data_IF_598548538282
#
_entry.id   IF_598548538282
#
_cell.length_a   1.000
_cell.length_b   1.000
_cell.length_c   1.000
_cell.angle_alpha   90.00
_cell.angle_beta   90.00
_cell.angle_gamma   90.00
#
_symmetry.space_group_name_H-M   'P 1'
#
loop_
_entity.id
_entity.type
_entity.pdbx_description
1 polymer ?
#
# COMPACT_ATOMS: atom_id res chain seq x y z
N UNK A 1 48.43 -53.93 12.32
CA UNK A 1 48.09 -53.71 11.79
C UNK A 1 47.22 -52.75 11.99
N UNK A 2 46.83 -51.52 12.18
CA UNK A 2 46.20 -50.45 12.57
C UNK A 2 44.31 -50.49 12.63
N UNK A 3 43.96 -49.74 13.39
CA UNK A 3 42.13 -49.63 13.42
C UNK A 3 41.59 -50.16 14.39
N UNK A 4 40.77 -49.62 14.86
CA UNK A 4 40.26 -47.95 14.95
C UNK A 4 39.52 -47.66 16.71
N UNK A 5 38.97 -46.39 16.80
CA UNK A 5 38.68 -46.23 18.08
C UNK A 5 36.80 -45.87 17.14
N UNK A 6 35.89 -46.74 17.98
CA UNK A 6 34.79 -46.00 17.01
C UNK A 6 34.34 -44.67 18.49
N UNK A 7 34.32 -43.48 17.82
CA UNK A 7 34.46 -42.72 19.17
C UNK A 7 32.88 -42.15 18.93
N UNK A 8 32.63 -41.58 20.52
CA UNK A 8 31.31 -40.34 20.08
C UNK A 8 30.27 -40.37 19.11
N UNK A 9 28.97 -39.99 19.66
CA UNK A 9 29.27 -39.31 21.15
C UNK A 9 27.23 -39.38 21.14
N UNK A 10 26.66 -38.70 22.18
CA UNK A 10 25.37 -38.75 22.75
C UNK A 10 24.66 -37.77 21.73
N UNK A 11 23.65 -37.75 21.05
CA UNK A 11 22.84 -36.64 20.63
C UNK A 11 21.70 -36.54 21.58
N UNK A 12 22.19 -35.75 22.55
CA UNK A 12 21.58 -34.61 23.69
C UNK A 12 20.10 -34.30 23.35
N UNK A 13 19.06 -34.58 23.32
CA UNK A 13 17.44 -33.77 23.07
C UNK A 13 17.36 -32.84 24.03
N UNK A 14 18.25 -31.64 23.39
CA UNK A 14 17.75 -30.61 24.15
C UNK A 14 17.23 -29.48 23.60
N UNK A 15 15.69 -29.56 24.53
CA UNK A 15 14.67 -28.85 24.72
C UNK A 15 15.00 -26.91 24.42
N UNK A 16 14.46 -26.99 23.33
CA UNK A 16 14.61 -25.52 22.88
C UNK A 16 13.40 -24.94 23.30
N UNK A 17 13.35 -23.97 24.64
CA UNK A 17 13.06 -22.97 24.78
C UNK A 17 13.86 -21.80 24.92
N UNK A 18 13.84 -20.97 23.81
CA UNK A 18 14.45 -19.79 23.62
C UNK A 18 13.48 -18.57 23.39
N UNK A 19 12.99 -18.18 24.31
CA UNK A 19 12.68 -16.11 24.29
C UNK A 19 12.78 -16.08 23.40
N UNK A 20 10.79 -15.08 23.86
CA UNK A 20 10.46 -14.32 23.51
C UNK A 20 10.92 -13.28 24.34
N UNK A 21 11.78 -12.40 24.41
CA UNK A 21 12.37 -11.21 24.29
C UNK A 21 12.97 -10.36 23.39
N UNK A 22 12.77 -9.49 22.66
CA UNK A 22 13.44 -9.11 21.58
C UNK A 22 12.88 -7.58 21.89
N UNK A 23 12.84 -6.38 22.63
CA UNK A 23 13.01 -5.52 23.10
C UNK A 23 12.36 -4.67 21.99
N UNK A 24 11.36 -3.77 21.80
CA UNK A 24 10.74 -2.56 21.10
C UNK A 24 11.47 -1.13 22.17
N UNK A 25 12.77 -1.15 21.09
CA UNK A 25 13.37 0.21 21.80
C UNK A 25 12.68 1.06 21.06
N UNK A 26 11.39 1.58 21.28
CA UNK A 26 10.83 2.90 21.01
C UNK A 26 12.42 4.18 21.21
N UNK A 27 12.81 4.51 20.36
CA UNK A 27 13.49 5.96 20.06
C UNK A 27 12.81 6.53 20.19
N UNK A 28 11.30 7.36 21.06
CA UNK A 28 11.01 8.38 20.38
C UNK A 28 12.09 9.31 20.65
N UNK A 29 12.16 9.92 19.28
CA UNK A 29 13.13 11.22 18.90
C UNK A 29 11.56 12.49 18.33
N UNK A 30 11.77 13.13 19.96
CA UNK A 30 11.10 14.86 19.50
C UNK A 30 11.68 14.89 18.56
N UNK A 31 10.65 14.97 17.54
CA UNK A 31 10.14 15.95 16.47
C UNK A 31 9.52 17.02 16.75
N UNK A 32 9.86 17.92 17.35
CA UNK A 32 9.30 19.52 16.96
C UNK A 32 8.94 20.00 15.91
N UNK A 33 7.64 19.57 15.83
CA UNK A 33 6.81 20.27 14.60
C UNK A 33 6.86 21.92 14.83
N UNK A 34 7.35 23.01 14.22
CA UNK A 34 6.86 24.24 14.17
C UNK A 34 5.89 24.27 13.49
N UNK A 35 4.78 24.81 14.47
CA UNK A 35 3.29 25.08 14.18
C UNK A 35 3.93 26.49 13.52
N UNK A 36 3.51 25.99 12.03
CA UNK A 36 3.50 27.11 10.84
C UNK A 36 2.41 27.63 10.56
N UNK A 37 2.20 28.76 11.63
CA UNK A 37 0.63 29.65 11.07
C UNK A 37 0.62 30.26 10.09
N UNK A 38 -0.05 29.61 9.07
CA UNK A 38 -0.75 30.32 7.58
C UNK A 38 -1.87 30.05 7.87
N UNK A 39 -2.80 31.01 8.41
CA UNK A 39 -3.93 31.63 8.48
C UNK A 39 -3.64 33.20 7.74
N UNK A 40 -3.37 32.53 5.94
CA UNK A 40 -3.48 33.94 4.80
C UNK A 40 -4.35 33.17 3.99
N UNK A 41 -5.57 34.03 3.86
CA UNK A 41 -6.39 34.57 2.64
C UNK A 41 -6.19 34.03 1.45
N UNK A 42 -7.02 33.32 0.90
CA UNK A 42 -7.93 33.66 -0.08
C UNK A 42 -9.99 33.87 0.07
N UNK A 43 -9.84 35.39 0.22
CA UNK A 43 -10.62 35.92 0.48
C UNK A 43 -11.35 36.04 -1.02
N UNK A 44 -12.81 35.77 -1.64
CA UNK A 44 -13.34 36.31 -2.38
C UNK A 44 -13.10 35.99 -3.78
N UNK A 45 -14.22 35.28 -4.41
CA UNK A 45 -14.62 35.24 -6.04
C UNK A 45 -16.15 35.00 -6.10
N UNK A 46 -16.86 35.46 -5.84
CA UNK A 46 -18.31 35.19 -6.59
C UNK A 46 -18.88 34.31 -7.31
N UNK A 47 -20.22 34.00 -6.86
CA UNK A 47 -20.97 33.30 -7.33
C UNK A 47 -21.53 33.58 -8.45
N UNK A 48 -21.77 33.68 -10.11
CA UNK A 48 -22.30 34.16 -10.39
C UNK A 48 -23.44 33.56 -10.75
N UNK A 49 -24.91 34.23 -10.80
CA UNK A 49 -25.91 34.60 -10.59
C UNK A 49 -26.94 33.72 -12.21
N UNK A 50 -27.85 33.27 -11.94
CA UNK A 50 -28.48 32.53 -13.24
C UNK A 50 -28.93 33.38 -14.54
N UNK A 51 -28.30 32.97 -15.61
CA UNK A 51 -29.33 34.10 -16.57
C UNK A 51 -29.23 33.03 -17.83
N UNK A 52 -29.96 32.42 -18.47
CA UNK A 52 -30.03 32.40 -20.30
C UNK A 52 -30.66 30.87 -20.68
N UNK A 53 -31.44 31.03 -20.61
CA UNK A 53 -32.20 29.48 -21.69
C UNK A 53 -31.31 29.81 -22.75
N UNK A 54 -30.27 28.99 -23.27
CA UNK A 54 -29.65 28.85 -24.36
C UNK A 54 -29.62 27.56 -25.07
N UNK A 55 -30.12 27.29 -26.12
CA UNK A 55 -30.29 26.23 -26.86
C UNK A 55 -29.30 26.31 -27.81
N UNK A 56 -28.39 24.75 -28.00
CA UNK A 56 -27.80 24.28 -29.22
C UNK A 56 -26.39 24.60 -29.31
N UNK A 57 -25.67 23.53 -29.08
CA UNK A 57 -24.19 23.05 -28.92
C UNK A 57 -23.42 21.76 -28.50
N UNK A 58 -23.54 21.05 -29.52
CA UNK A 58 -22.85 19.80 -29.34
C UNK A 58 -21.60 19.61 -28.31
N UNK A 59 -21.83 19.61 -27.11
CA UNK A 59 -20.24 19.51 -26.26
C UNK A 59 -20.14 18.29 -26.53
N UNK A 60 -18.84 17.93 -27.54
CA UNK A 60 -17.99 16.95 -27.85
C UNK A 60 -17.41 16.90 -26.39
N UNK A 61 -17.55 15.68 -25.36
CA UNK A 61 -16.74 15.02 -24.87
C UNK A 61 -15.32 15.30 -24.80
N UNK A 62 -14.71 16.43 -23.76
CA UNK A 62 -13.66 16.08 -23.70
C UNK A 62 -13.06 14.98 -22.98
N UNK A 63 -12.97 13.63 -23.89
CA UNK A 63 -12.55 12.55 -22.86
C UNK A 63 -10.70 12.81 -22.79
N UNK A 64 -10.34 13.47 -21.80
CA UNK A 64 -8.99 13.29 -21.38
C UNK A 64 -8.58 11.59 -21.70
N UNK A 65 -6.94 11.89 -22.69
CA UNK A 65 -6.77 10.80 -22.97
C UNK A 65 -5.72 9.86 -21.64
N UNK A 66 -5.76 10.39 -20.39
CA UNK A 66 -4.93 9.96 -19.61
C UNK A 66 -5.67 8.93 -18.43
N UNK A 67 -6.99 8.47 -18.68
CA UNK A 67 -7.15 7.64 -17.77
C UNK A 67 -7.31 6.49 -18.31
N UNK A 68 -6.99 5.92 -19.58
CA UNK A 68 -6.16 4.79 -19.93
C UNK A 68 -4.95 4.38 -19.85
N UNK A 69 -4.30 4.93 -18.78
CA UNK A 69 -2.91 4.58 -19.12
C UNK A 69 -2.77 3.95 -17.43
N UNK A 70 -3.81 4.15 -16.26
CA UNK A 70 -3.84 3.87 -15.04
C UNK A 70 -3.97 2.37 -15.16
N UNK A 71 -2.65 1.30 -14.76
CA UNK A 71 -3.15 0.13 -14.23
C UNK A 71 -4.52 -0.62 -13.95
N UNK A 72 -5.41 -1.15 -14.41
CA UNK A 72 -6.76 -1.46 -13.73
C UNK A 72 -6.25 -2.84 -13.05
N UNK A 73 -6.48 -2.44 -11.79
CA UNK A 73 -5.94 -3.52 -10.89
C UNK A 73 -7.10 -3.92 -10.39
N UNK A 74 -9.01 -3.09 -10.27
CA UNK A 74 -9.68 -2.80 -10.06
C UNK A 74 -10.93 -4.11 -10.20
N UNK A 75 -10.11 -4.92 -10.87
CA UNK A 75 -11.39 -6.28 -10.79
C UNK A 75 -10.30 -7.66 -10.32
N UNK A 76 -9.14 -7.52 -9.31
CA UNK A 76 -8.29 -8.63 -8.52
C UNK A 76 -9.10 -8.60 -7.38
N UNK A 77 -8.61 -10.39 -7.01
CA UNK A 77 -8.86 -10.33 -5.58
C UNK A 77 -8.13 -9.67 -4.86
N UNK A 78 -7.85 -9.71 -3.16
CA UNK A 78 -6.94 -9.68 -2.37
C UNK A 78 -5.45 -10.28 -2.81
N UNK A 79 -6.17 -11.35 -2.41
CA UNK A 79 -4.79 -12.66 -2.72
C UNK A 79 -4.08 -11.74 -4.32
N UNK A 80 -4.57 -12.08 -5.23
CA UNK A 80 -4.04 -11.85 -6.74
C UNK A 80 -3.11 -10.67 -6.36
N UNK A 81 -3.57 -9.64 -5.94
CA UNK A 81 -3.17 -8.34 -5.94
C UNK A 81 -2.30 -7.95 -4.86
N UNK A 82 -1.95 -8.67 -4.32
CA UNK A 82 -1.05 -8.83 -3.17
C UNK A 82 0.17 -9.41 -3.71
N UNK A 83 -0.10 -10.63 -4.35
CA UNK A 83 0.56 -11.78 -5.02
C UNK A 83 1.32 -10.84 -6.56
N UNK A 84 0.90 -10.25 -7.16
CA UNK A 84 1.15 -9.05 -8.13
C UNK A 84 2.34 -7.80 -7.71
N UNK A 85 1.77 -7.24 -6.26
CA UNK A 85 2.66 -6.61 -5.67
C UNK A 85 3.84 -7.03 -5.45
N UNK A 86 3.68 -8.31 -4.97
CA UNK A 86 4.91 -9.09 -4.47
C UNK A 86 6.04 -9.05 -5.65
N UNK A 87 5.57 -9.30 -6.63
CA UNK A 87 6.20 -9.45 -8.27
C UNK A 87 6.75 -8.01 -8.56
N UNK A 88 5.78 -7.16 -8.50
CA UNK A 88 6.67 -5.86 -8.56
C UNK A 88 7.51 -5.12 -8.15
N UNK A 89 7.38 -5.16 -6.63
CA UNK A 89 8.35 -5.05 -5.88
C UNK A 89 9.75 -6.08 -6.08
N UNK A 90 9.90 -7.12 -5.90
CA UNK A 90 10.89 -8.24 -6.93
C UNK A 90 11.34 -7.47 -7.84
N UNK A 91 10.35 -7.37 -8.82
CA UNK A 91 11.68 -6.66 -10.16
C UNK A 91 11.76 -4.80 -9.80
N UNK A 92 11.39 -4.58 -9.09
CA UNK A 92 11.79 -2.67 -8.59
C UNK A 92 13.35 -3.19 -7.86
N UNK A 93 13.23 -3.83 -6.82
CA UNK A 93 14.66 -4.50 -5.97
C UNK A 93 15.65 -5.41 -6.77
N UNK A 94 15.00 -5.43 -7.80
CA UNK A 94 16.31 -6.80 -8.76
C UNK A 94 17.42 -5.41 -9.45
N UNK A 95 16.46 -4.01 -9.98
CA UNK A 95 17.43 -3.16 -10.21
C UNK A 95 17.24 -3.29 -11.83
N UNK A 96 17.27 -3.97 -12.60
CA UNK A 96 17.17 -4.58 -13.88
C UNK A 96 16.30 -4.25 -14.87
N UNK A 97 15.62 -3.16 -14.52
CA UNK A 97 14.67 -2.09 -15.19
C UNK A 97 14.83 -0.97 -15.82
N UNK A 98 15.07 -0.31 -16.76
CA UNK A 98 14.94 0.83 -17.19
C UNK A 98 14.47 2.00 -16.34
N UNK A 99 14.71 3.42 -16.77
CA UNK A 99 14.07 4.20 -15.79
C UNK A 99 12.51 4.56 -15.60
N UNK A 100 11.79 4.27 -17.37
CA UNK A 100 11.25 4.19 -18.07
C UNK A 100 9.95 3.00 -17.20
N UNK A 101 10.43 1.44 -17.25
CA UNK A 101 9.98 0.58 -16.89
C UNK A 101 9.91 1.01 -14.89
N UNK A 102 11.01 1.19 -14.65
CA UNK A 102 10.57 1.57 -13.52
C UNK A 102 9.89 2.81 -12.91
N UNK A 103 9.58 3.51 -13.47
CA UNK A 103 8.27 4.50 -13.05
C UNK A 103 6.85 3.86 -13.67
N UNK A 104 7.13 3.18 -14.01
CA UNK A 104 5.52 1.83 -14.77
C UNK A 104 5.46 1.17 -13.63
N UNK A 105 6.39 0.59 -13.15
CA UNK A 105 6.23 -0.64 -11.66
C UNK A 105 5.70 -0.39 -10.67
N UNK A 106 6.59 1.28 -10.12
CA UNK A 106 6.16 1.88 -9.05
C UNK A 106 4.54 2.41 -9.38
N UNK A 107 4.16 3.17 -10.20
CA UNK A 107 2.91 2.92 -10.35
C UNK A 107 1.88 2.08 -10.43
N UNK A 108 2.14 0.99 -10.93
CA UNK A 108 1.58 -0.18 -10.94
C UNK A 108 1.45 -1.23 -8.77
N UNK A 109 2.60 -0.86 -8.26
CA UNK A 109 3.20 -0.62 -7.31
C UNK A 109 1.51 -0.27 -6.10
N UNK A 110 1.83 1.12 -6.47
CA UNK A 110 0.85 1.89 -5.51
C UNK A 110 -0.87 1.55 -5.86
N UNK A 111 -0.62 1.62 -7.36
CA UNK A 111 -2.07 1.24 -7.39
C UNK A 111 -2.54 -0.32 -7.30
N UNK A 112 -1.56 -1.34 -6.82
CA UNK A 112 -2.04 -2.56 -6.02
C UNK A 112 -1.89 -2.73 -4.36
N UNK A 113 -1.38 -1.47 -4.05
CA UNK A 113 -1.47 -1.53 -2.39
C UNK A 113 -2.19 -0.56 -2.05
N UNK A 114 -3.25 0.46 -2.83
CA UNK A 114 -4.22 1.27 -2.89
C UNK A 114 -5.30 0.60 -2.85
N UNK A 115 -5.40 -0.43 -4.06
CA UNK A 115 -6.51 -1.82 -3.65
C UNK A 115 -6.24 -2.97 -3.04
N UNK A 116 -5.12 -3.17 -2.18
CA UNK A 116 -5.08 -3.79 -1.19
C UNK A 116 -5.74 -3.20 0.29
N UNK A 117 -5.65 -2.19 0.40
CA UNK A 117 -5.71 -1.23 1.95
C UNK A 117 -7.34 -1.37 1.61
N UNK A 118 -7.51 -1.23 0.65
CA UNK A 118 -8.80 -0.55 0.20
C UNK A 118 -9.94 -1.74 0.72
N UNK A 119 -9.56 -3.20 -0.04
CA UNK A 119 -9.86 -4.60 0.69
C UNK A 119 -10.17 -4.83 2.12
N UNK A 120 -9.11 -4.36 2.60
CA UNK A 120 -9.04 -5.02 4.23
C UNK A 120 -9.97 -3.48 4.77
N UNK A 121 -10.17 -2.50 3.80
CA UNK A 121 -10.95 -1.48 5.07
C UNK A 121 -12.37 -2.31 4.74
N UNK A 122 -12.96 -2.90 4.28
CA UNK A 122 -13.93 -3.23 3.72
C UNK A 122 -14.52 -4.41 4.40
N UNK A 123 -13.26 -5.37 4.73
CA UNK A 123 -13.21 -6.43 5.76
C UNK A 123 -13.38 -5.94 7.03
N UNK A 124 -12.77 -5.24 7.67
CA UNK A 124 -12.84 -4.34 8.97
C UNK A 124 -14.25 -3.85 9.71
N UNK A 125 -14.57 -3.07 8.59
CA UNK A 125 -15.86 -2.57 8.62
C UNK A 125 -16.96 -3.62 8.02
N UNK A 126 -16.30 -4.60 7.80
CA UNK A 126 -18.04 -5.24 7.64
C UNK A 126 -17.88 -6.34 9.09
N UNK A 127 -16.66 -6.72 9.66
CA UNK A 127 -16.67 -6.80 11.41
C UNK A 127 -17.46 -6.24 12.24
N UNK A 128 -16.97 -4.80 12.58
CA UNK A 128 -17.09 -3.83 13.32
C UNK A 128 -18.82 -4.05 13.22
N UNK A 129 -19.51 -4.18 11.61
CA UNK A 129 -21.30 -4.29 11.94
C UNK A 129 -21.32 -5.27 12.28
N UNK A 130 -20.70 -6.40 12.13
CA UNK A 130 -21.51 -8.00 12.73
C UNK A 130 -20.85 -7.85 14.53
N UNK A 131 -20.25 -7.36 14.85
CA UNK A 131 -20.05 -6.99 16.29
C UNK A 131 -21.28 -5.98 16.84
N UNK A 132 -21.26 -5.21 16.49
CA UNK A 132 -22.69 -4.02 16.66
C UNK A 132 -23.73 -4.71 16.45
N UNK A 133 -24.38 -5.65 16.02
CA UNK A 133 -25.11 -6.43 16.06
C UNK A 133 -25.25 -7.41 16.65
N UNK A 134 -24.45 -7.75 17.77
CA UNK A 134 -24.13 -8.47 18.67
C UNK A 134 -24.35 -7.89 20.09
N UNK A 135 -24.28 -6.95 19.86
CA UNK A 135 -24.72 -6.28 21.43
C UNK A 135 -26.30 -5.25 21.48
#
# INVERSE_FOLDING_TARGET
>A
MTDAQDGTDAVETTDAAVVVDATAEVVAEETDVEETDADDVISEEAQPKKAGRAKGGARRGRTTPQQSARPDVSHLSYEEARDKLVETVSRLESGQADLEASVALWELGEALAAHCTAALDRAEARLDRARDAQD
#
